data_IF_836914209801
#
_entry.id   IF_836914209801
#
_cell.length_a   1.000
_cell.length_b   1.000
_cell.length_c   1.000
_cell.angle_alpha   90.00
_cell.angle_beta   90.00
_cell.angle_gamma   90.00
#
_symmetry.space_group_name_H-M   'P 1'
#
loop_
_entity.id
_entity.type
_entity.pdbx_description
1 polymer ?
#
# COMPACT_ATOMS: atom_id res chain seq x y z
N UNK A 1 15.10 80.38 -67.76
CA UNK A 1 15.26 78.36 -68.17
C UNK A 1 15.54 78.05 -66.99
N UNK A 2 13.89 77.19 -66.80
CA UNK A 2 13.77 76.68 -65.66
C UNK A 2 14.60 75.60 -64.89
N UNK A 3 14.96 75.85 -63.64
CA UNK A 3 15.34 74.39 -63.37
C UNK A 3 15.01 73.60 -62.94
N UNK A 4 14.92 72.00 -63.07
CA UNK A 4 14.31 70.79 -62.44
C UNK A 4 14.85 70.42 -61.78
N UNK A 5 13.93 70.26 -60.21
CA UNK A 5 14.68 69.47 -59.62
C UNK A 5 14.42 67.91 -59.70
N UNK A 6 14.80 67.05 -60.05
CA UNK A 6 14.94 65.42 -60.06
C UNK A 6 14.70 65.16 -58.23
N UNK A 7 13.53 64.73 -57.98
CA UNK A 7 13.59 64.49 -56.72
C UNK A 7 13.64 62.92 -57.06
N UNK A 8 14.64 62.09 -56.39
CA UNK A 8 14.44 60.51 -56.79
C UNK A 8 13.98 60.28 -54.89
N UNK A 9 12.96 60.02 -54.96
CA UNK A 9 12.20 59.69 -53.56
C UNK A 9 11.63 57.92 -54.11
N UNK A 10 12.94 57.48 -54.44
CA UNK A 10 12.84 56.13 -54.51
C UNK A 10 12.05 55.27 -52.76
N UNK A 11 11.07 54.88 -52.73
CA UNK A 11 10.17 54.25 -52.10
C UNK A 11 10.49 52.82 -51.86
N UNK A 12 12.09 52.91 -51.47
CA UNK A 12 12.66 51.96 -50.44
C UNK A 12 11.59 50.79 -49.30
N UNK A 13 10.94 50.26 -50.04
CA UNK A 13 9.64 49.43 -49.50
C UNK A 13 11.24 48.45 -48.90
N UNK A 14 11.42 48.87 -47.72
CA UNK A 14 12.12 47.67 -47.04
C UNK A 14 11.68 46.84 -46.33
N UNK A 15 11.36 45.59 -46.83
CA UNK A 15 11.08 44.39 -47.07
C UNK A 15 11.51 43.84 -45.28
N UNK A 16 10.58 44.03 -44.44
CA UNK A 16 10.24 43.80 -42.98
C UNK A 16 10.40 42.28 -43.18
N UNK A 17 11.70 41.59 -42.50
CA UNK A 17 10.82 40.63 -42.79
C UNK A 17 9.97 39.87 -41.98
N UNK A 18 9.29 38.87 -42.08
CA UNK A 18 8.33 38.38 -41.58
C UNK A 18 9.32 37.84 -39.92
N UNK A 19 8.24 38.39 -38.77
CA UNK A 19 8.61 38.10 -37.54
C UNK A 19 9.18 36.63 -37.31
N UNK A 20 9.94 36.14 -36.57
CA UNK A 20 10.50 34.42 -36.61
C UNK A 20 9.37 34.46 -35.79
N UNK A 21 7.74 33.98 -36.00
CA UNK A 21 6.68 33.60 -34.72
C UNK A 21 7.24 32.09 -34.36
N UNK A 22 7.08 32.16 -33.10
CA UNK A 22 7.49 30.89 -31.77
C UNK A 22 5.49 30.94 -31.26
N UNK A 23 5.76 29.51 -31.02
CA UNK A 23 4.53 28.87 -31.18
C UNK A 23 5.04 27.62 -30.50
N UNK A 24 4.39 27.55 -29.06
CA UNK A 24 4.78 26.46 -28.30
C UNK A 24 3.46 26.04 -27.83
N UNK A 25 3.22 24.40 -28.16
CA UNK A 25 2.15 23.33 -28.28
C UNK A 25 2.50 22.27 -26.84
N UNK A 26 1.21 21.71 -26.42
CA UNK A 26 1.09 21.23 -25.31
C UNK A 26 1.33 19.83 -25.52
N UNK A 27 2.20 18.94 -24.47
CA UNK A 27 2.58 17.77 -25.05
C UNK A 27 2.66 16.63 -24.13
N UNK A 28 2.39 15.13 -24.47
CA UNK A 28 2.14 14.11 -22.88
C UNK A 28 3.12 13.00 -23.44
N UNK A 29 3.51 12.70 -22.05
CA UNK A 29 3.65 11.27 -22.51
C UNK A 29 3.93 10.21 -21.24
N UNK A 30 4.12 8.93 -21.48
CA UNK A 30 3.78 7.98 -20.66
C UNK A 30 5.08 7.90 -19.78
N UNK A 31 5.66 7.59 -18.78
CA UNK A 31 6.63 6.91 -17.71
C UNK A 31 6.63 5.72 -17.07
N UNK A 32 7.65 4.85 -16.36
CA UNK A 32 7.11 4.41 -15.44
C UNK A 32 7.92 5.04 -13.78
N UNK A 33 6.78 4.65 -12.81
CA UNK A 33 7.74 5.05 -11.70
C UNK A 33 8.94 4.74 -11.53
N UNK A 34 9.77 5.38 -10.20
CA UNK A 34 10.70 5.02 -9.73
C UNK A 34 12.17 4.57 -11.04
N UNK A 35 11.67 5.51 -12.27
CA UNK A 35 12.19 5.37 -13.35
C UNK A 35 13.05 6.22 -14.14
N UNK A 36 14.39 6.71 -14.06
CA UNK A 36 14.39 7.64 -14.73
C UNK A 36 14.42 7.74 -16.40
N UNK A 37 13.39 8.00 -17.05
CA UNK A 37 13.16 8.04 -18.13
C UNK A 37 13.67 9.20 -19.13
N UNK A 38 14.12 8.83 -20.40
CA UNK A 38 14.37 9.98 -21.27
C UNK A 38 13.46 9.91 -21.99
N UNK A 39 12.94 11.76 -22.11
CA UNK A 39 11.49 11.75 -22.75
C UNK A 39 11.89 11.82 -24.40
N UNK A 40 11.02 11.76 -25.16
CA UNK A 40 11.14 11.97 -26.64
C UNK A 40 11.33 13.63 -26.30
N UNK A 41 11.42 14.13 -27.85
CA UNK A 41 11.55 16.00 -27.81
C UNK A 41 10.31 16.86 -27.79
N UNK A 42 9.92 17.33 -26.79
CA UNK A 42 8.24 17.59 -26.46
C UNK A 42 8.68 19.15 -27.41
N UNK A 43 9.08 19.38 -28.27
CA UNK A 43 9.73 20.45 -29.42
C UNK A 43 9.34 20.21 -30.70
N UNK A 44 8.82 19.01 -31.25
CA UNK A 44 8.69 18.55 -32.18
C UNK A 44 7.32 18.72 -33.02
N UNK A 45 6.24 19.01 -32.16
CA UNK A 45 5.21 19.84 -32.05
C UNK A 45 5.35 21.18 -32.49
N UNK A 46 6.42 22.06 -31.94
CA UNK A 46 6.16 23.53 -32.08
C UNK A 46 6.81 24.06 -33.39
N UNK A 47 6.39 25.47 -33.64
CA UNK A 47 6.80 26.48 -34.68
C UNK A 47 7.79 27.38 -34.12
N UNK A 48 8.99 27.40 -34.74
CA UNK A 48 9.71 28.25 -34.56
C UNK A 48 11.12 28.55 -35.26
N UNK A 49 12.05 29.25 -35.29
CA UNK A 49 13.27 29.28 -36.36
C UNK A 49 14.75 28.50 -36.19
N UNK A 50 14.91 27.73 -36.56
CA UNK A 50 15.91 26.71 -35.82
C UNK A 50 17.15 27.69 -35.41
N UNK A 51 17.97 27.58 -34.58
CA UNK A 51 19.58 27.98 -33.98
C UNK A 51 18.54 29.48 -33.77
N UNK A 52 18.05 30.09 -33.51
CA UNK A 52 17.74 31.39 -33.15
C UNK A 52 16.32 31.96 -32.02
N UNK A 53 16.38 30.26 -31.05
CA UNK A 53 15.40 30.15 -30.55
C UNK A 53 16.48 30.06 -28.81
N UNK A 54 15.84 30.35 -27.58
CA UNK A 54 16.40 29.75 -26.55
C UNK A 54 15.36 29.08 -25.77
N UNK A 55 15.34 28.34 -25.21
CA UNK A 55 14.40 27.37 -24.36
C UNK A 55 14.81 27.70 -23.08
N UNK A 56 14.01 27.63 -22.23
CA UNK A 56 13.90 27.60 -20.56
C UNK A 56 13.07 26.57 -20.18
N UNK A 57 13.05 25.69 -18.98
CA UNK A 57 12.25 25.24 -18.42
C UNK A 57 12.06 24.29 -16.85
N UNK A 58 10.96 24.45 -16.05
CA UNK A 58 11.47 24.05 -14.99
C UNK A 58 11.74 22.69 -14.31
N UNK A 59 12.76 22.98 -13.78
CA UNK A 59 13.62 21.82 -13.08
C UNK A 59 13.11 21.01 -12.36
N UNK A 60 11.62 21.02 -11.70
CA UNK A 60 11.35 20.34 -10.66
C UNK A 60 9.48 20.57 -11.08
N UNK A 61 8.67 19.39 -11.27
CA UNK A 61 7.51 19.04 -11.47
C UNK A 61 6.88 19.49 -10.81
N UNK A 62 5.48 19.68 -10.88
CA UNK A 62 4.13 19.94 -10.22
C UNK A 62 4.30 18.76 -9.01
N UNK A 63 4.83 17.69 -8.95
CA UNK A 63 4.84 16.75 -8.00
C UNK A 63 5.87 16.29 -7.55
N UNK A 64 6.44 17.43 -7.64
CA UNK A 64 8.23 16.23 -7.35
C UNK A 64 9.17 15.88 -7.87
N UNK A 65 9.20 15.65 -9.23
CA UNK A 65 9.56 14.85 -10.08
C UNK A 65 10.66 15.90 -10.42
N UNK A 66 12.11 15.07 -11.31
CA UNK A 66 13.21 16.17 -11.65
C UNK A 66 13.04 15.65 -12.57
N UNK A 67 13.56 17.38 -14.07
CA UNK A 67 14.03 17.23 -15.19
C UNK A 67 15.38 18.08 -15.08
N UNK A 68 16.35 16.28 -16.29
CA UNK A 68 17.57 17.46 -16.56
C UNK A 68 17.82 17.44 -17.95
N UNK A 69 18.32 18.11 -18.01
CA UNK A 69 18.59 18.09 -19.60
C UNK A 69 20.15 18.00 -19.77
N UNK A 70 20.77 16.55 -20.75
CA UNK A 70 21.86 16.02 -20.64
C UNK A 70 21.90 15.93 -22.19
N UNK A 71 23.24 16.17 -22.85
CA UNK A 71 23.36 15.36 -24.65
C UNK A 71 22.56 16.19 -25.32
N UNK A 72 21.51 16.93 -25.48
CA UNK A 72 20.48 17.81 -25.63
C UNK A 72 19.35 16.74 -25.47
N UNK A 73 19.23 16.37 -24.56
CA UNK A 73 17.96 14.63 -24.46
C UNK A 73 17.37 15.63 -22.90
N UNK A 74 16.27 15.32 -22.60
CA UNK A 74 15.39 15.53 -21.50
C UNK A 74 14.90 14.50 -20.79
N UNK A 75 16.02 14.17 -19.68
CA UNK A 75 15.49 12.94 -18.48
C UNK A 75 14.96 13.54 -17.77
N UNK A 76 13.42 12.76 -17.31
CA UNK A 76 12.32 13.27 -16.75
C UNK A 76 12.90 11.74 -15.48
N UNK A 77 12.73 11.93 -13.71
CA UNK A 77 13.01 11.35 -13.34
C UNK A 77 11.38 11.75 -11.93
N UNK A 78 10.13 10.46 -11.93
CA UNK A 78 9.22 10.63 -11.05
C UNK A 78 9.76 11.23 -9.85
N UNK A 79 8.92 11.63 -8.68
CA UNK A 79 9.42 11.32 -7.51
C UNK A 79 8.87 10.15 -6.98
N UNK A 80 9.53 9.74 -5.88
CA UNK A 80 9.72 8.44 -5.45
C UNK A 80 7.86 7.64 -5.08
N UNK A 81 7.98 6.16 -5.59
CA UNK A 81 6.65 6.23 -5.48
C UNK A 81 5.62 7.14 -6.16
N UNK A 82 5.56 7.57 -6.93
CA UNK A 82 4.68 8.31 -7.52
C UNK A 82 3.80 7.73 -8.42
N UNK A 83 2.85 7.18 -8.47
CA UNK A 83 1.66 7.06 -9.87
C UNK A 83 0.84 8.11 -9.78
N UNK A 84 0.77 8.56 -11.13
CA UNK A 84 -0.71 9.16 -11.65
C UNK A 84 -0.22 10.25 -12.57
N UNK A 85 -0.63 11.67 -12.55
CA UNK A 85 -0.13 13.12 -13.73
C UNK A 85 0.36 13.92 -12.88
N UNK A 86 1.38 14.52 -13.69
CA UNK A 86 2.39 15.38 -13.27
C UNK A 86 2.58 16.40 -14.49
N UNK A 87 3.08 17.15 -14.18
CA UNK A 87 3.40 18.39 -15.48
C UNK A 87 4.16 19.40 -14.99
N UNK A 88 5.13 19.37 -16.16
CA UNK A 88 6.33 20.70 -15.87
C UNK A 88 5.97 21.83 -17.25
N UNK A 89 6.13 22.95 -17.08
CA UNK A 89 6.41 23.71 -18.29
C UNK A 89 7.44 24.26 -18.97
N UNK A 90 7.16 24.62 -20.31
CA UNK A 90 8.61 24.88 -20.58
C UNK A 90 7.94 26.38 -21.42
N UNK A 91 9.36 26.81 -21.79
CA UNK A 91 9.17 28.70 -22.65
C UNK A 91 10.09 28.43 -23.71
N UNK A 92 9.59 28.82 -25.05
CA UNK A 92 10.42 28.85 -26.45
C UNK A 92 10.66 30.52 -26.27
N UNK A 93 11.74 31.27 -26.51
CA UNK A 93 11.82 32.56 -26.72
C UNK A 93 12.59 32.65 -27.66
N UNK A 94 12.52 33.50 -29.01
CA UNK A 94 12.91 34.05 -29.84
C UNK A 94 14.36 35.04 -29.25
N UNK A 95 15.89 34.67 -29.77
CA UNK A 95 16.75 35.68 -29.65
C UNK A 95 16.91 36.51 -30.31
N UNK A 96 16.31 36.44 -31.80
CA UNK A 96 16.50 37.64 -32.62
C UNK A 96 15.39 39.02 -32.70
N UNK A 97 14.32 39.02 -31.59
CA UNK A 97 13.54 39.95 -31.08
C UNK A 97 12.75 39.33 -29.60
N UNK A 98 13.35 40.67 -29.56
CA UNK A 98 12.74 41.09 -28.00
C UNK A 98 11.45 41.04 -27.40
N UNK A 99 10.49 39.87 -27.21
CA UNK A 99 9.05 39.77 -26.57
C UNK A 99 8.49 38.89 -27.42
N UNK A 100 8.99 37.88 -28.64
CA UNK A 100 8.43 36.77 -29.14
C UNK A 100 8.73 35.60 -28.28
N UNK A 101 7.81 34.92 -27.23
CA UNK A 101 7.84 34.19 -26.62
C UNK A 101 6.56 32.94 -26.50
N UNK A 102 6.80 31.95 -26.28
CA UNK A 102 5.49 30.87 -26.44
C UNK A 102 5.25 29.94 -25.31
N UNK A 103 4.57 29.31 -24.67
CA UNK A 103 4.72 28.35 -23.45
C UNK A 103 4.19 27.59 -23.70
N UNK A 104 4.25 26.36 -23.08
CA UNK A 104 3.29 25.31 -23.04
C UNK A 104 3.76 24.29 -21.42
N UNK A 105 2.78 23.42 -22.13
CA UNK A 105 3.23 22.35 -20.65
C UNK A 105 3.06 20.83 -21.29
N UNK A 106 3.92 20.18 -20.69
CA UNK A 106 4.22 18.75 -20.47
C UNK A 106 3.27 18.19 -19.48
N UNK A 107 2.77 17.47 -19.97
CA UNK A 107 1.80 16.55 -18.98
C UNK A 107 3.20 14.84 -18.89
N UNK A 108 2.92 14.51 -18.10
CA UNK A 108 3.33 13.15 -17.82
C UNK A 108 2.38 12.34 -17.13
N UNK A 109 2.12 11.43 -17.67
CA UNK A 109 1.21 10.06 -17.15
C UNK A 109 2.02 9.38 -16.45
N UNK A 110 2.32 8.90 -15.17
CA UNK A 110 3.17 8.44 -14.47
C UNK A 110 2.75 6.92 -14.83
N UNK A 111 3.02 5.97 -15.07
CA UNK A 111 2.68 4.48 -14.93
C UNK A 111 3.34 3.72 -14.01
N UNK A 112 3.31 2.91 -13.30
CA UNK A 112 3.60 2.09 -12.63
C UNK A 112 4.45 0.88 -13.55
N UNK A 113 5.81 0.95 -12.64
CA UNK A 113 6.72 0.12 -13.12
C UNK A 113 6.37 -1.39 -13.80
N UNK A 114 6.80 -1.90 -14.55
CA UNK A 114 7.11 -2.93 -15.46
C UNK A 114 7.90 -3.92 -15.11
N UNK A 115 8.83 -3.21 -14.18
CA UNK A 115 10.21 -4.53 -13.98
C UNK A 115 10.48 -3.37 -12.41
N UNK A 116 9.76 -2.67 -11.63
CA UNK A 116 9.84 -2.87 -10.25
C UNK A 116 8.42 -3.62 -9.58
N UNK A 117 8.23 -5.05 -9.90
CA UNK A 117 7.08 -5.91 -9.04
C UNK A 117 5.76 -4.82 -8.92
N UNK A 118 5.16 -4.13 -9.81
CA UNK A 118 3.99 -3.95 -10.21
C UNK A 118 3.37 -5.65 -10.50
N UNK A 119 3.12 -6.57 -10.01
CA UNK A 119 2.06 -7.61 -9.88
C UNK A 119 2.51 -8.78 -11.04
N UNK A 120 3.64 -9.30 -11.46
CA UNK A 120 3.54 -10.09 -11.60
C UNK A 120 3.98 -11.00 -10.41
N UNK A 121 2.64 -11.42 -9.60
CA UNK A 121 2.96 -12.90 -8.45
C UNK A 121 2.72 -14.02 -9.40
N UNK A 122 3.70 -14.92 -9.09
CA UNK A 122 3.82 -16.74 -9.37
C UNK A 122 3.11 -17.06 -7.83
N UNK A 123 1.80 -16.79 -8.53
CA UNK A 123 1.06 -17.48 -7.31
C UNK A 123 0.95 -19.27 -7.13
N UNK A 124 1.24 -19.59 -5.87
CA UNK A 124 1.12 -20.92 -5.75
C UNK A 124 0.66 -21.50 -6.61
N UNK A 125 0.92 -22.56 -7.06
CA UNK A 125 -0.16 -23.65 -7.47
C UNK A 125 -1.10 -24.18 -6.48
N UNK A 126 -0.79 -24.03 -5.43
CA UNK A 126 -2.36 -24.83 -4.18
C UNK A 126 -3.06 -23.43 -4.31
N UNK A 127 -2.70 -22.46 -4.48
CA UNK A 127 -3.97 -20.87 -4.01
C UNK A 127 -4.17 -20.27 -5.52
N UNK A 128 -3.51 -21.23 -6.61
CA UNK A 128 -3.85 -20.58 -8.08
C UNK A 128 -5.24 -20.48 -8.50
N UNK A 129 -6.39 -21.81 -7.66
CA UNK A 129 -8.03 -22.10 -8.35
C UNK A 129 -8.38 -20.84 -7.16
N UNK A 130 -8.38 -20.40 -5.65
CA UNK A 130 -8.86 -19.43 -4.86
C UNK A 130 -8.62 -18.34 -5.54
N UNK A 131 -7.44 -17.88 -6.46
CA UNK A 131 -6.80 -16.38 -6.64
C UNK A 131 -7.08 -16.10 -8.30
N UNK A 132 -7.69 -17.29 -8.84
CA UNK A 132 -8.07 -17.04 -10.27
C UNK A 132 -8.89 -15.90 -10.83
N UNK A 133 -9.64 -15.23 -10.40
CA UNK A 133 -10.19 -14.19 -10.80
C UNK A 133 -9.79 -12.92 -10.11
N UNK A 134 -8.96 -12.71 -9.70
CA UNK A 134 -7.98 -11.66 -9.11
C UNK A 134 -7.39 -11.29 -9.62
N UNK A 135 -6.94 -10.23 -10.52
CA UNK A 135 -5.81 -9.27 -11.47
C UNK A 135 -5.16 -8.75 -10.35
N UNK A 136 -3.99 -9.47 -10.59
CA UNK A 136 -2.55 -8.98 -9.39
C UNK A 136 -1.86 -7.73 -10.15
N UNK A 137 -2.17 -7.68 -11.54
CA UNK A 137 -1.43 -6.47 -12.11
C UNK A 137 -2.35 -5.30 -11.72
N UNK A 138 -2.92 -5.03 -10.86
CA UNK A 138 -3.71 -3.88 -10.41
C UNK A 138 -2.89 -3.37 -9.00
N UNK A 139 -2.88 -2.47 -8.57
CA UNK A 139 -2.15 -2.03 -7.72
C UNK A 139 -2.86 -0.69 -6.52
N UNK A 140 -2.77 -0.30 -5.51
CA UNK A 140 -3.44 0.52 -4.39
C UNK A 140 -4.95 0.27 -4.19
N UNK A 141 -6.02 1.39 -4.21
CA UNK A 141 -7.17 0.94 -4.26
C UNK A 141 -7.49 -0.31 -4.76
N UNK A 142 -7.34 -0.27 -6.06
CA UNK A 142 -8.30 -1.44 -7.38
C UNK A 142 -7.65 -2.27 -6.77
N UNK A 143 -6.49 -2.68 -6.45
CA UNK A 143 -5.99 -4.20 -6.11
C UNK A 143 -6.85 -4.38 -4.56
N UNK A 144 -6.86 -4.14 -3.99
CA UNK A 144 -7.62 -4.01 -2.67
C UNK A 144 -9.05 -3.91 -2.67
N UNK A 145 -9.73 -3.43 -3.92
CA UNK A 145 -11.07 -3.68 -4.13
C UNK A 145 -11.08 -5.07 -4.92
N UNK A 146 -10.78 -5.85 -5.47
CA UNK A 146 -10.66 -6.62 -5.87
C UNK A 146 -10.46 -8.36 -5.12
N UNK A 147 -9.38 -7.98 -4.28
CA UNK A 147 -9.07 -8.72 -3.18
C UNK A 147 -10.05 -8.93 -2.14
N UNK A 148 -10.70 -7.69 -1.47
CA UNK A 148 -12.18 -7.46 -0.63
C UNK A 148 -12.95 -8.36 -1.14
N UNK A 149 -13.53 -8.21 -2.66
CA UNK A 149 -14.15 -9.44 -3.31
C UNK A 149 -14.10 -10.45 -3.41
N UNK A 150 -12.75 -11.20 -3.37
CA UNK A 150 -12.45 -12.34 -3.61
C UNK A 150 -12.38 -13.32 -2.01
N UNK A 151 -12.42 -11.94 -1.13
CA UNK A 151 -12.16 -12.62 0.32
C UNK A 151 -14.02 -12.68 1.09
N UNK A 152 -14.81 -12.28 0.04
CA UNK A 152 -16.60 -11.74 0.72
C UNK A 152 -16.96 -13.43 -0.27
N UNK A 153 -16.63 -13.08 -1.74
CA UNK A 153 -17.57 -14.29 -2.36
C UNK A 153 -16.99 -15.48 -1.84
N UNK A 154 -15.57 -15.63 -1.49
CA UNK A 154 -15.22 -17.00 -0.95
C UNK A 154 -15.38 -17.74 0.48
N UNK A 155 -16.18 -16.58 1.11
CA UNK A 155 -16.63 -16.73 2.54
C UNK A 155 -18.49 -17.64 2.43
N UNK A 156 -17.97 -18.42 2.51
CA UNK A 156 -19.18 -19.47 2.29
C UNK A 156 -19.93 -19.81 3.82
N UNK A 157 -19.53 -20.34 4.43
CA UNK A 157 -19.06 -20.86 5.84
C UNK A 157 -19.14 -19.81 6.77
N UNK A 158 -20.19 -19.15 7.56
CA UNK A 158 -20.43 -18.59 8.83
C UNK A 158 -20.25 -18.82 10.14
N UNK A 159 -19.37 -19.22 10.70
CA UNK A 159 -19.08 -20.22 12.07
C UNK A 159 -19.92 -19.40 12.98
N UNK A 160 -20.69 -20.03 13.85
CA UNK A 160 -20.99 -19.76 15.28
C UNK A 160 -20.19 -19.68 16.09
N UNK A 161 -20.20 -18.60 16.91
CA UNK A 161 -19.37 -18.30 17.78
C UNK A 161 -18.75 -19.13 18.91
N UNK A 162 -19.77 -20.28 18.73
CA UNK A 162 -20.02 -20.86 19.83
C UNK A 162 -20.88 -22.77 19.27
N UNK A 163 -20.77 -23.69 18.91
CA UNK A 163 -19.42 -24.57 19.43
C UNK A 163 -18.22 -23.53 18.43
N UNK A 164 -18.35 -23.32 17.37
CA UNK A 164 -18.24 -23.13 15.68
C UNK A 164 -16.21 -22.46 15.73
N UNK A 165 -16.02 -21.32 16.51
CA UNK A 165 -14.61 -21.11 17.36
C UNK A 165 -14.02 -21.58 18.03
N UNK A 166 -14.30 -22.43 19.05
CA UNK A 166 -13.62 -23.22 19.55
C UNK A 166 -13.37 -24.42 18.96
N UNK A 167 -13.78 -24.83 18.09
CA UNK A 167 -13.46 -25.85 17.77
C UNK A 167 -12.76 -25.97 16.26
N UNK A 168 -12.73 -24.63 15.34
CA UNK A 168 -11.41 -23.91 14.48
C UNK A 168 -10.14 -23.64 15.47
N UNK A 169 -10.44 -23.02 16.46
CA UNK A 169 -9.09 -22.85 17.37
C UNK A 169 -8.73 -24.22 17.84
N UNK A 170 -9.08 -24.89 17.91
CA UNK A 170 -8.15 -26.19 18.45
C UNK A 170 -7.78 -27.11 17.59
N UNK A 171 -7.76 -26.40 16.25
CA UNK A 171 -7.06 -27.43 14.70
C UNK A 171 -5.87 -25.86 14.61
N UNK A 172 -6.53 -24.68 14.30
CA UNK A 172 -5.82 -23.49 13.58
C UNK A 172 -4.44 -23.48 14.73
N UNK A 173 -4.51 -23.46 15.44
CA UNK A 173 -3.69 -23.02 16.77
C UNK A 173 -3.07 -24.01 17.37
N UNK A 174 -2.99 -25.13 16.89
CA UNK A 174 -2.51 -26.36 17.71
C UNK A 174 -0.44 -26.29 17.21
N UNK A 175 -0.08 -26.25 18.32
CA UNK A 175 1.34 -26.21 18.03
C UNK A 175 2.33 -27.13 17.30
N UNK A 176 3.11 -26.35 16.37
CA UNK A 176 3.61 -27.09 15.65
C UNK A 176 4.54 -28.49 15.83
N UNK A 177 4.47 -28.79 17.12
CA UNK A 177 5.43 -29.36 18.01
C UNK A 177 4.90 -30.19 18.86
N UNK A 178 3.50 -30.26 19.45
CA UNK A 178 2.36 -30.75 20.16
C UNK A 178 1.38 -30.58 19.88
N UNK A 179 0.94 -31.61 18.95
CA UNK A 179 -0.64 -31.31 18.25
C UNK A 179 -1.89 -31.45 19.73
N UNK A 180 -0.99 -31.58 21.15
CA UNK A 180 -2.13 -31.53 22.35
C UNK A 180 -2.47 -30.59 22.41
N UNK A 181 -1.38 -29.32 22.43
CA UNK A 181 -1.65 -27.70 22.54
C UNK A 181 -1.91 -26.77 21.45
N UNK A 182 -2.94 -25.61 22.43
CA UNK A 182 -2.65 -24.76 21.02
C UNK A 182 -1.93 -23.35 21.53
N UNK A 183 -1.21 -22.63 20.73
CA UNK A 183 -0.40 -21.32 21.03
C UNK A 183 -1.02 -20.94 21.22
N UNK A 184 -0.67 -19.84 22.36
CA UNK A 184 -1.60 -18.91 22.89
C UNK A 184 -0.64 -16.95 22.64
N UNK A 185 -1.69 -16.62 21.61
CA UNK A 185 -1.33 -14.97 21.49
C UNK A 185 -0.76 -14.03 22.28
N UNK A 186 0.23 -13.24 22.18
CA UNK A 186 0.78 -13.07 23.44
C UNK A 186 1.38 -13.73 24.50
N UNK A 187 1.35 -14.88 24.27
CA UNK A 187 2.17 -15.69 25.01
C UNK A 187 3.79 -15.83 24.66
N UNK A 188 4.46 -15.80 25.53
CA UNK A 188 6.39 -16.13 25.49
C UNK A 188 6.99 -17.00 26.19
N UNK A 189 6.33 -17.75 27.16
CA UNK A 189 7.54 -18.42 28.25
C UNK A 189 6.96 -19.54 29.10
N UNK A 190 6.84 -20.71 29.09
CA UNK A 190 6.47 -21.92 29.56
C UNK A 190 6.99 -22.39 30.89
N UNK A 191 8.14 -21.67 31.01
CA UNK A 191 9.13 -22.31 31.89
C UNK A 191 9.17 -21.23 33.41
N UNK A 192 8.58 -20.11 33.73
CA UNK A 192 8.65 -19.66 34.51
C UNK A 192 7.86 -19.48 35.44
N UNK A 193 6.68 -21.08 35.32
CA UNK A 193 6.01 -20.99 36.42
C UNK A 193 4.55 -19.94 36.77
N UNK A 194 4.90 -18.80 35.58
CA UNK A 194 3.24 -17.91 35.43
C UNK A 194 2.89 -18.28 34.01
N UNK A 195 1.66 -18.89 34.96
CA UNK A 195 0.42 -19.29 33.58
C UNK A 195 0.06 -18.35 32.82
N UNK A 196 -0.15 -16.92 33.11
CA UNK A 196 -0.16 -15.47 32.67
C UNK A 196 0.13 -15.35 30.95
N UNK A 197 1.53 -16.08 31.05
CA UNK A 197 2.55 -15.12 30.08
C UNK A 197 2.73 -16.79 29.27
N UNK A 198 2.18 -18.31 29.60
CA UNK A 198 2.59 -19.17 28.68
C UNK A 198 2.33 -19.17 27.24
N UNK A 199 3.00 -19.72 26.80
CA UNK A 199 2.95 -19.39 25.07
C UNK A 199 1.55 -21.08 24.61
N UNK A 200 1.84 -21.58 25.31
CA UNK A 200 1.02 -22.76 25.21
C UNK A 200 0.34 -23.32 25.78
N UNK A 201 -0.59 -24.04 25.57
CA UNK A 201 -2.22 -24.75 26.36
C UNK A 201 -2.51 -25.86 25.64
N UNK A 202 -2.99 -26.41 26.69
CA UNK A 202 -3.67 -28.03 26.30
C UNK A 202 -4.88 -27.22 25.63
N UNK A 203 -5.09 -27.86 24.68
CA UNK A 203 -6.06 -27.33 23.40
C UNK A 203 -7.38 -27.72 24.44
N UNK A 204 -7.88 -28.67 25.23
CA UNK A 204 -9.06 -29.09 25.88
C UNK A 204 -9.36 -28.60 27.30
N UNK A 205 -8.48 -27.23 27.43
CA UNK A 205 -8.26 -26.24 29.12
C UNK A 205 -8.32 -25.52 28.26
N UNK A 206 -9.65 -24.90 27.60
CA UNK A 206 -10.36 -23.87 26.43
C UNK A 206 -11.77 -23.08 27.58
N UNK A 207 -11.90 -22.22 28.52
CA UNK A 207 -12.85 -21.86 28.63
C UNK A 207 -12.93 -20.25 29.32
N UNK A 208 -13.05 -20.31 30.80
CA UNK A 208 -12.99 -18.83 31.49
C UNK A 208 -12.33 -18.76 32.74
N UNK A 209 -12.02 -20.60 33.20
CA UNK A 209 -10.98 -20.34 34.83
C UNK A 209 -10.09 -19.83 34.65
N UNK A 210 -9.20 -19.59 35.51
CA UNK A 210 -8.02 -19.65 35.99
C UNK A 210 -7.14 -20.40 35.28
N UNK A 211 -6.39 -19.89 34.29
CA UNK A 211 -5.47 -20.89 33.45
C UNK A 211 -6.05 -21.42 32.50
N UNK A 212 -7.08 -21.52 31.71
CA UNK A 212 -7.73 -21.80 30.98
C UNK A 212 -7.51 -20.84 29.87
N UNK A 213 -7.28 -20.79 28.45
CA UNK A 213 -7.49 -20.18 27.18
C UNK A 213 -8.91 -19.55 26.57
N UNK A 214 -8.86 -18.45 26.42
CA UNK A 214 -9.73 -17.80 26.17
C UNK A 214 -9.86 -17.26 24.32
N UNK A 215 -11.23 -17.12 23.85
CA UNK A 215 -10.59 -15.91 22.51
C UNK A 215 -10.85 -15.03 22.77
N UNK A 216 -9.56 -14.71 22.01
CA UNK A 216 -8.86 -13.22 22.20
C UNK A 216 -9.62 -12.63 20.65
N UNK A 217 -10.19 -11.37 20.81
CA UNK A 217 -10.83 -10.82 19.12
C UNK A 217 -9.35 -9.93 19.59
N UNK A 218 -8.30 -10.08 18.37
CA UNK A 218 -7.41 -9.18 18.24
C UNK A 218 -7.14 -7.85 17.92
N UNK A 219 -9.05 -7.92 17.39
CA UNK A 219 -9.39 -6.83 16.46
C UNK A 219 -10.62 -6.50 17.70
N UNK A 220 -10.34 -5.49 18.67
CA UNK A 220 -11.18 -5.28 20.07
C UNK A 220 -12.60 -5.66 19.26
N UNK A 221 -13.77 -5.83 20.08
CA UNK A 221 -14.98 -5.73 19.15
C UNK A 221 -15.70 -4.41 19.59
N UNK A 222 -15.65 -3.78 20.64
CA UNK A 222 -15.80 -2.20 20.99
C UNK A 222 -15.32 -1.45 19.89
N UNK A 223 -13.93 -1.59 19.37
CA UNK A 223 -13.43 -0.85 18.63
C UNK A 223 -14.28 -0.92 17.06
N UNK A 224 -14.58 -1.90 16.67
CA UNK A 224 -15.66 -2.09 15.92
C UNK A 224 -17.14 -1.24 15.69
N UNK A 225 -17.01 -0.48 14.39
CA UNK A 225 -18.41 0.44 14.33
C UNK A 225 -19.47 -0.11 13.11
N UNK A 226 -20.39 -0.52 13.20
CA UNK A 226 -20.84 -1.52 14.45
C UNK A 226 -19.97 -2.20 15.59
N UNK A 227 -19.93 -2.55 16.59
CA UNK A 227 -19.49 -3.35 17.98
C UNK A 227 -19.92 -4.76 16.84
N UNK A 228 -18.44 -5.56 16.98
CA UNK A 228 -18.93 -6.82 16.05
C UNK A 228 -19.35 -8.01 16.42
N UNK A 229 -20.16 -7.21 17.66
CA UNK A 229 -20.68 -8.53 18.66
C UNK A 229 -20.09 -10.21 18.63
N UNK A 230 -20.74 -11.37 18.26
CA UNK A 230 -20.86 -12.74 17.85
C UNK A 230 -21.04 -13.45 16.89
N UNK A 231 -21.19 -12.62 15.48
CA UNK A 231 -21.75 -13.05 14.65
C UNK A 231 -21.15 -12.00 13.53
N UNK A 232 -20.55 -13.08 12.40
CA UNK A 232 -19.83 -11.91 10.86
C UNK A 232 -18.57 -11.43 11.52
N UNK A 233 -18.28 -10.43 11.57
CA UNK A 233 -17.16 -10.51 12.04
C UNK A 233 -17.01 -10.80 13.57
N UNK A 234 -17.43 -10.25 14.35
CA UNK A 234 -17.34 -10.82 16.03
C UNK A 234 -17.05 -12.66 15.72
N UNK A 235 -17.49 -13.81 14.73
CA UNK A 235 -16.93 -15.13 14.90
C UNK A 235 -16.51 -15.26 13.56
N UNK A 236 -15.42 -14.48 13.05
CA UNK A 236 -14.65 -14.69 12.21
C UNK A 236 -13.30 -15.03 12.77
N UNK A 237 -12.67 -16.42 12.14
CA UNK A 237 -11.63 -17.09 13.10
C UNK A 237 -10.23 -16.89 12.15
N UNK A 238 -10.26 -15.33 11.34
CA UNK A 238 -8.77 -14.81 10.72
C UNK A 238 -8.60 -13.85 11.92
N UNK A 239 -9.40 -13.83 12.65
CA UNK A 239 -8.75 -12.89 13.90
C UNK A 239 -8.96 -13.03 15.05
N UNK A 240 -9.38 -14.14 15.16
CA UNK A 240 -9.93 -14.61 16.71
C UNK A 240 -8.44 -15.41 17.08
N UNK A 241 -8.20 -15.38 18.34
CA UNK A 241 -6.88 -16.78 18.94
C UNK A 241 -7.14 -16.50 20.36
N UNK A 242 -6.71 -18.20 20.75
CA UNK A 242 -6.34 -18.08 21.62
C UNK A 242 -5.79 -17.43 22.57
N UNK A 243 -5.62 -17.15 23.56
CA UNK A 243 -4.79 -16.56 24.49
C UNK A 243 -5.19 -16.90 26.18
N UNK A 244 -4.64 -16.61 26.81
CA UNK A 244 -4.68 -16.95 28.47
C UNK A 244 -5.81 -16.07 28.68
N UNK A 245 -7.29 -16.48 29.81
CA UNK A 245 -8.03 -15.66 30.39
C UNK A 245 -7.80 -13.98 30.40
N UNK A 246 -6.38 -14.48 31.78
CA UNK A 246 -6.20 -13.23 32.52
C UNK A 246 -5.39 -12.27 31.76
N UNK A 247 -4.40 -12.93 30.54
CA UNK A 247 -3.33 -12.23 29.98
C UNK A 247 -4.83 -11.09 28.38
N UNK A 248 -5.71 -11.88 28.14
CA UNK A 248 -6.69 -11.55 27.35
C UNK A 248 -7.20 -10.41 28.21
N UNK A 249 -7.72 -10.55 29.45
CA UNK A 249 -8.12 -9.61 29.70
C UNK A 249 -7.26 -8.28 30.52
N UNK A 250 -5.69 -8.33 30.63
CA UNK A 250 -5.16 -7.03 30.49
C UNK A 250 -5.03 -6.36 29.20
N UNK A 251 -4.82 -7.10 28.43
CA UNK A 251 -5.00 -6.22 26.92
C UNK A 251 -6.21 -5.51 26.60
N UNK A 252 -7.57 -6.13 27.37
CA UNK A 252 -8.37 -5.30 27.42
C UNK A 252 -9.21 -5.31 25.74
N UNK A 253 -9.33 -3.78 25.24
CA UNK A 253 -9.75 -3.44 24.32
C UNK A 253 -8.49 -1.88 23.89
N UNK A 254 -7.14 -2.09 24.82
CA UNK A 254 -6.36 -1.42 24.45
C UNK A 254 -5.52 -0.93 22.59
N UNK A 255 -5.43 0.33 22.08
CA UNK A 255 -4.62 0.14 20.89
C UNK A 255 -3.64 -0.31 20.82
N UNK A 256 -2.98 -0.95 19.57
CA UNK A 256 -1.44 -1.78 19.67
C UNK A 256 -0.96 -0.56 19.65
N UNK A 257 0.46 -0.70 20.15
CA UNK A 257 1.39 0.26 20.19
C UNK A 257 2.64 -0.18 19.70
N UNK A 258 3.53 0.56 19.23
CA UNK A 258 5.66 0.41 19.09
C UNK A 258 6.11 -0.17 20.47
N UNK A 259 6.66 -1.10 20.24
CA UNK A 259 7.29 -1.51 21.67
C UNK A 259 8.54 -2.57 21.33
N UNK A 260 9.24 -3.13 22.15
CA UNK A 260 10.39 -4.23 22.08
C UNK A 260 9.77 -5.24 22.67
N UNK A 261 10.88 -6.65 22.53
CA UNK A 261 10.66 -7.85 23.45
C UNK A 261 9.35 -8.60 24.04
N UNK A 262 8.72 -8.86 24.76
CA UNK A 262 7.54 -9.77 25.03
C UNK A 262 6.29 -8.65 25.02
N UNK A 263 5.01 -9.55 25.15
CA UNK A 263 3.86 -9.01 24.98
C UNK A 263 3.54 -7.97 26.50
N UNK A 264 2.93 -6.76 26.18
CA UNK A 264 2.67 -6.00 27.46
C UNK A 264 2.20 -4.81 27.62
N UNK A 265 1.28 -4.09 28.42
CA UNK A 265 1.29 -2.86 28.34
C UNK A 265 2.50 -1.95 28.08
N UNK A 266 2.05 -0.55 27.21
CA UNK A 266 3.26 0.33 26.75
C UNK A 266 2.41 1.62 26.79
N UNK A 267 2.62 2.22 27.91
CA UNK A 267 2.37 4.16 28.26
C UNK A 267 0.60 3.68 27.84
N UNK A 268 0.01 2.71 28.75
CA UNK A 268 -1.59 2.51 28.67
C UNK A 268 -2.15 2.20 27.18
N UNK A 269 -1.75 1.63 26.06
CA UNK A 269 -1.67 0.86 25.13
C UNK A 269 -1.04 -0.94 25.52
N UNK A 270 -0.76 -1.59 23.85
CA UNK A 270 0.01 -2.43 24.18
C UNK A 270 0.63 -3.42 22.79
N UNK A 271 1.72 -3.50 23.68
CA UNK A 271 2.83 -4.18 22.12
C UNK A 271 2.64 -5.83 22.26
N UNK A 272 2.00 -6.19 21.15
CA UNK A 272 2.09 -7.70 20.76
C UNK A 272 2.91 -8.60 21.41
N UNK A 273 4.28 -7.90 21.21
CA UNK A 273 5.45 -9.17 21.21
C UNK A 273 6.29 -9.11 19.95
N UNK A 274 7.36 -9.25 20.20
CA UNK A 274 8.15 -9.05 19.05
C UNK A 274 7.78 -10.39 17.90
N UNK A 275 7.46 -11.47 18.51
CA UNK A 275 6.72 -12.46 17.74
C UNK A 275 5.48 -12.61 17.33
N UNK A 276 4.77 -11.49 17.92
CA UNK A 276 2.94 -11.59 17.29
C UNK A 276 2.88 -9.96 16.75
N UNK A 277 3.88 -9.32 16.32
CA UNK A 277 3.50 -8.00 15.96
C UNK A 277 3.44 -8.12 14.37
N UNK A 278 3.70 -9.20 13.47
CA UNK A 278 2.98 -9.71 12.20
C UNK A 278 2.26 -10.17 11.80
N UNK A 279 1.51 -11.04 12.75
CA UNK A 279 0.39 -12.12 13.18
C UNK A 279 -0.83 -10.50 13.52
N UNK A 280 -0.56 -9.67 14.13
CA UNK A 280 -1.71 -8.58 14.48
C UNK A 280 -1.89 -7.67 13.58
N UNK A 281 -0.52 -7.25 12.78
CA UNK A 281 -0.60 -6.52 11.42
C UNK A 281 -1.34 -6.98 10.48
N UNK A 282 -1.07 -8.15 10.34
CA UNK A 282 -1.70 -9.16 9.28
C UNK A 282 -3.30 -9.39 9.61
N UNK A 283 -3.82 -9.56 10.16
CA UNK A 283 -5.18 -9.55 11.27
C UNK A 283 -6.03 -8.62 10.85
N UNK A 284 -5.11 -7.24 11.27
CA UNK A 284 -5.88 -5.90 11.40
C UNK A 284 -5.92 -5.74 9.76
N UNK A 285 -5.18 -5.80 8.71
CA UNK A 285 -5.48 -5.67 7.77
C UNK A 285 -6.64 -6.47 6.94
N UNK A 286 -6.56 -7.79 7.46
CA UNK A 286 -7.48 -8.96 6.74
C UNK A 286 -8.75 -8.14 7.37
N UNK A 287 -8.96 -7.53 8.54
CA UNK A 287 -10.59 -6.93 9.20
C UNK A 287 -10.74 -6.10 8.36
N UNK A 288 -10.00 -5.05 8.32
CA UNK A 288 -10.07 -3.87 6.74
C UNK A 288 -10.58 -4.36 5.81
N UNK A 289 -10.11 -5.35 5.02
CA UNK A 289 -10.17 -5.53 3.89
C UNK A 289 -11.51 -6.61 4.03
N UNK A 290 -12.15 -6.93 4.51
CA UNK A 290 -13.07 -7.81 4.41
C UNK A 290 -14.34 -7.00 5.08
N UNK A 291 -14.24 -6.34 5.90
CA UNK A 291 -15.62 -5.65 6.91
C UNK A 291 -15.54 -4.02 6.73
N UNK A 292 -14.57 -3.50 5.56
CA UNK A 292 -14.43 -1.94 5.07
C UNK A 292 -14.55 -1.00 6.49
N UNK A 293 -15.72 -0.48 6.50
CA UNK A 293 -15.94 0.34 7.26
C UNK A 293 -16.25 0.52 8.59
N UNK A 294 -15.97 -0.93 8.65
CA UNK A 294 -16.58 -1.41 10.54
C UNK A 294 -15.29 -1.23 11.32
N UNK A 295 -14.25 -1.88 9.92
CA UNK A 295 -12.68 -2.30 10.95
C UNK A 295 -11.80 -1.44 10.69
N UNK A 296 -12.20 -0.18 10.88
CA UNK A 296 -10.58 0.74 10.55
C UNK A 296 -9.27 0.49 11.39
N UNK A 297 -8.28 0.49 10.95
CA UNK A 297 -6.76 0.13 11.26
C UNK A 297 -6.46 0.87 12.18
N UNK A 298 -6.84 2.09 12.10
CA UNK A 298 -6.49 3.69 12.67
C UNK A 298 -8.11 3.75 14.04
N UNK A 299 -8.75 2.61 14.11
CA UNK A 299 -9.00 2.78 15.17
C UNK A 299 -8.90 1.81 16.70
N UNK A 300 -7.51 0.81 16.36
CA UNK A 300 -6.85 -0.42 16.71
C UNK A 300 -5.47 -0.09 16.75
N UNK A 301 -4.92 1.07 16.17
CA UNK A 301 -3.33 1.03 16.60
C UNK A 301 -3.23 2.45 15.99
N UNK A 302 -1.68 2.53 17.05
CA UNK A 302 -1.19 3.89 17.59
C UNK A 302 -0.29 4.01 16.46
N UNK A 303 -0.31 5.54 15.88
CA UNK A 303 0.90 5.90 14.83
C UNK A 303 -0.05 6.52 13.23
N UNK A 304 1.03 6.99 12.58
CA UNK A 304 0.73 7.84 11.19
C UNK A 304 -0.63 6.89 10.35
N UNK A 305 -1.69 8.09 9.84
CA UNK A 305 -2.43 7.24 9.00
C UNK A 305 -1.54 7.70 7.66
N UNK A 306 -1.32 6.65 6.44
CA UNK A 306 -0.66 6.65 5.05
C UNK A 306 -1.55 7.05 4.50
N UNK A 307 -0.40 7.84 3.28
CA UNK A 307 -1.37 8.84 2.39
C UNK A 307 -2.02 8.22 1.33
N UNK A 308 -2.02 6.84 0.96
CA UNK A 308 -2.64 6.41 0.12
C UNK A 308 -3.62 6.30 1.01
N UNK A 309 -4.40 6.12 2.05
CA UNK A 309 -5.22 5.57 3.16
C UNK A 309 -5.42 6.14 3.96
N UNK A 310 -6.43 7.00 4.45
CA UNK A 310 -6.40 7.78 5.63
C UNK A 310 -7.32 7.00 6.58
N UNK A 311 -7.55 5.62 6.74
CA UNK A 311 -7.95 4.54 7.50
C UNK A 311 -6.74 3.64 8.22
N UNK A 312 -5.63 3.16 6.79
CA UNK A 312 -4.37 2.67 7.59
C UNK A 312 -3.34 3.32 8.46
N UNK A 313 -2.95 2.23 8.72
CA UNK A 313 -1.87 2.97 10.18
C UNK A 313 -0.39 2.78 9.40
N UNK A 314 0.67 3.48 9.46
CA UNK A 314 1.65 2.83 9.19
C UNK A 314 2.64 1.83 10.00
N UNK A 315 2.09 2.00 11.50
CA UNK A 315 2.96 0.73 12.32
C UNK A 315 2.50 -0.58 12.18
N UNK A 316 1.20 -0.73 11.56
CA UNK A 316 0.57 -2.22 10.94
C UNK A 316 1.03 -2.74 9.57
N UNK A 317 1.89 -1.75 8.89
CA UNK A 317 2.69 -1.93 7.90
C UNK A 317 4.11 -2.18 7.75
N UNK A 318 4.54 -1.06 9.04
CA UNK A 318 6.04 -1.48 9.32
C UNK A 318 6.51 -2.76 10.00
N UNK A 319 4.88 -3.60 10.84
CA UNK A 319 5.48 -5.00 11.33
C UNK A 319 5.35 -6.23 10.73
N UNK A 320 3.74 -6.06 9.77
CA UNK A 320 3.31 -6.96 8.44
C UNK A 320 5.39 -6.77 7.65
N UNK A 321 6.22 -5.97 7.57
CA UNK A 321 7.36 -6.02 7.01
C UNK A 321 8.45 -6.56 7.90
N UNK A 322 8.50 -6.07 9.08
CA UNK A 322 9.50 -6.71 10.02
C UNK A 322 9.51 -7.97 10.67
N UNK A 323 8.40 -8.52 10.67
CA UNK A 323 7.86 -9.69 11.33
C UNK A 323 7.46 -11.02 10.07
N UNK A 324 8.19 -11.44 8.98
CA UNK A 324 7.63 -12.46 7.98
C UNK A 324 6.16 -13.42 8.55
N UNK A 325 6.25 -13.73 7.59
CA UNK A 325 4.67 -14.50 8.15
C UNK A 325 5.73 -16.09 8.66
N UNK A 326 4.87 -16.46 9.39
CA UNK A 326 5.11 -17.81 10.58
C UNK A 326 4.62 -19.04 9.94
N UNK A 327 5.29 -20.26 9.67
CA UNK A 327 4.78 -21.61 9.82
C UNK A 327 3.19 -21.96 10.54
N UNK A 328 3.01 -20.87 11.75
CA UNK A 328 1.89 -21.01 12.47
C UNK A 328 0.56 -20.40 11.65
N UNK A 329 1.09 -19.03 11.05
CA UNK A 329 0.06 -18.07 10.13
C UNK A 329 -0.19 -18.86 9.17
N UNK A 330 0.42 -19.84 8.30
CA UNK A 330 0.56 -20.38 7.01
C UNK A 330 -0.28 -21.80 7.71
N UNK A 331 -0.11 -22.21 8.80
CA UNK A 331 -1.12 -23.65 9.13
C UNK A 331 -2.21 -23.02 9.35
N UNK A 332 -2.51 -21.87 10.10
CA UNK A 332 -3.75 -21.19 10.32
C UNK A 332 -4.37 -21.00 8.98
N UNK A 333 -3.82 -20.17 7.89
CA UNK A 333 -4.53 -19.45 7.46
C UNK A 333 -5.43 -20.61 6.48
N UNK A 334 -4.27 -21.58 5.80
CA UNK A 334 -5.01 -23.07 5.70
C UNK A 334 -6.27 -23.46 6.44
N UNK A 335 -6.40 -23.95 7.63
CA UNK A 335 -7.03 -24.30 7.94
C UNK A 335 -8.85 -23.38 7.94
N UNK A 336 -8.53 -22.40 8.66
CA UNK A 336 -9.86 -21.13 8.59
C UNK A 336 -10.17 -21.11 7.10
N UNK A 337 -9.36 -21.04 6.36
CA UNK A 337 -9.95 -21.31 4.86
C UNK A 337 -10.59 -22.66 4.55
N UNK A 338 -10.18 -23.36 4.99
CA UNK A 338 -11.05 -25.03 4.53
C UNK A 338 -12.41 -24.92 5.49
N UNK A 339 -12.20 -24.03 7.06
CA UNK A 339 -13.74 -23.82 7.72
C UNK A 339 -14.45 -22.64 7.60
N UNK A 340 -14.01 -21.65 6.98
CA UNK A 340 -14.78 -20.08 6.71
C UNK A 340 -14.94 -20.18 4.86
N UNK A 341 -14.20 -21.03 3.93
CA UNK A 341 -13.98 -20.38 2.56
C UNK A 341 -13.02 -19.93 2.27
N UNK A 342 -12.59 -18.68 3.15
CA UNK A 342 -11.93 -17.00 2.58
C UNK A 342 -10.61 -17.65 3.30
N UNK A 343 -9.76 -16.97 2.80
CA UNK A 343 -8.25 -16.98 3.13
C UNK A 343 -7.76 -15.36 3.63
N UNK A 344 -6.69 -14.89 4.49
CA UNK A 344 -6.22 -13.74 4.65
C UNK A 344 -5.23 -13.93 3.79
N UNK A 345 -5.20 -12.90 2.75
CA UNK A 345 -4.19 -12.62 1.48
C UNK A 345 -2.58 -11.95 2.05
N UNK A 346 -2.53 -11.40 3.53
CA UNK A 346 -1.53 -10.98 3.41
C UNK A 346 -0.57 -11.86 4.35
N UNK A 347 -0.70 -13.40 4.69
CA UNK A 347 -0.86 -14.30 5.28
C UNK A 347 -0.33 -15.09 4.54
N UNK A 348 -1.04 -14.83 3.22
CA UNK A 348 -0.19 -15.92 1.87
C UNK A 348 0.43 -15.17 1.04
N UNK A 349 1.20 -14.06 0.59
CA UNK A 349 1.60 -12.98 0.66
C UNK A 349 1.93 -11.23 1.43
N UNK A 350 2.45 -11.11 2.07
CA UNK A 350 2.52 -10.08 3.03
C UNK A 350 2.88 -9.40 2.31
N UNK A 351 3.60 -8.92 0.88
CA UNK A 351 3.73 -8.11 0.32
C UNK A 351 2.41 -7.23 -0.63
N UNK A 352 1.52 -7.90 -0.48
CA UNK A 352 0.19 -7.35 -0.88
C UNK A 352 0.31 -5.91 0.17
N UNK A 353 0.45 -5.89 1.22
CA UNK A 353 -0.18 -4.80 2.02
C UNK A 353 0.96 -3.76 1.17
N UNK A 354 2.27 -3.79 0.38
CA UNK A 354 3.07 -2.94 0.34
C UNK A 354 2.27 -2.75 -1.44
N UNK A 355 2.30 -3.32 -2.12
CA UNK A 355 1.45 -2.92 -3.10
C UNK A 355 0.01 -2.13 -3.63
N UNK A 356 -0.84 -2.58 -1.87
CA UNK A 356 -1.85 -1.89 -1.53
C UNK A 356 -1.49 -0.33 -1.17
N UNK A 357 -0.57 -0.56 -0.06
CA UNK A 357 -1.04 0.86 1.02
C UNK A 357 0.29 1.50 0.69
N UNK A 358 1.48 0.97 -0.46
CA UNK A 358 2.80 1.49 0.10
C UNK A 358 3.67 1.54 1.32
N UNK A 359 4.69 1.75 1.97
CA UNK A 359 5.24 1.86 2.85
C UNK A 359 6.61 1.07 2.87
N UNK A 360 6.80 0.37 4.29
CA UNK A 360 8.25 -0.50 4.33
C UNK A 360 7.65 -1.79 3.05
N UNK A 361 8.52 -2.32 2.58
CA UNK A 361 8.86 -3.24 2.13
C UNK A 361 8.26 -4.52 2.52
N UNK A 362 7.47 -5.40 2.90
CA UNK A 362 7.42 -6.56 3.06
C UNK A 362 7.83 -7.90 1.57
N UNK A 363 8.08 -9.35 2.65
CA UNK A 363 8.45 -10.10 1.82
C UNK A 363 7.81 -10.69 0.86
N UNK A 364 7.82 -10.86 -0.30
CA UNK A 364 6.86 -10.99 -1.49
C UNK A 364 7.61 -12.77 -1.86
N UNK A 365 6.23 -13.51 -1.32
CA UNK A 365 6.59 -15.08 -1.19
C UNK A 365 5.93 -15.78 -2.49
N UNK A 366 5.07 -14.97 -3.61
CA UNK A 366 5.20 -15.30 -4.70
C UNK A 366 5.96 -14.36 -5.59
N UNK A 367 7.41 -14.30 -5.19
CA UNK A 367 8.68 -14.32 -7.00
C UNK A 367 8.68 -15.55 -7.79
#
# INVERSE_FOLDING_TARGET
MLALFINCGGSDSEVVPAEDKVVAVDDSFEVEENTATVLPSFLVNDTYTSGKVKITFEASSARNGVIVEENNTFKYTPAKDFVGRDSFKYTICSTTSTSNCSSATVIIDVIASANGNSGSFNIPSELSEYYKDVDFTLTGSSLKDVLATEIIDSHTTFLDYTPGIWDVLKQSDLDPTDNTKVVLIYGYDDTDGNYVTDRTRSKDANGGNTGDWNREHVFPKSLGTPDLGTSGPGADAHHLRPSDVSFNSQRGNKLFATGSGNAGDVSGNWYPGDEWKGDVARMMMYMYLRYGSQCLPKNVAVGSVVASDSNMVDLLLEWNAQDPVSDLEIQRNNIVANEQGNRNPFIDNPYLATVIWSGNEAENTWK
#
